data_IF_384457057472
#
_entry.id   IF_384457057472
#
_cell.length_a   1.000
_cell.length_b   1.000
_cell.length_c   1.000
_cell.angle_alpha   90.00
_cell.angle_beta   90.00
_cell.angle_gamma   90.00
#
_symmetry.space_group_name_H-M   'P 1'
#
loop_
_entity.id
_entity.type
_entity.pdbx_description
1 polymer ?
#
# COMPACT_ATOMS: atom_id res chain seq x y z
N UNK A 1 6.90 -23.77 51.91
CA UNK A 1 7.66 -23.54 50.79
C UNK A 1 6.70 -22.31 49.82
N UNK A 2 6.69 -21.23 50.09
CA UNK A 2 5.51 -20.70 48.89
C UNK A 2 6.57 -19.93 47.95
N UNK A 3 6.78 -20.32 46.57
CA UNK A 3 7.41 -20.05 45.77
C UNK A 3 7.16 -18.39 44.80
N UNK A 4 7.47 -17.41 45.76
CA UNK A 4 7.12 -16.37 44.88
C UNK A 4 7.78 -15.99 43.62
N UNK A 5 7.11 -16.25 42.73
CA UNK A 5 7.16 -15.42 41.58
C UNK A 5 7.35 -14.43 41.67
N UNK A 6 9.08 -13.54 41.51
CA UNK A 6 9.08 -12.51 40.72
C UNK A 6 9.10 -12.16 39.46
N UNK A 7 7.85 -11.48 38.74
CA UNK A 7 7.72 -11.12 38.12
C UNK A 7 8.62 -9.66 37.39
N UNK A 8 9.51 -10.10 36.21
CA UNK A 8 10.66 -9.12 36.11
C UNK A 8 9.96 -7.50 35.92
N UNK A 9 9.59 -6.62 36.32
CA UNK A 9 9.32 -5.34 35.54
C UNK A 9 10.15 -5.13 35.39
N UNK A 10 10.96 -5.16 34.20
CA UNK A 10 11.59 -4.33 33.75
C UNK A 10 11.14 -3.32 32.68
N UNK A 11 10.44 -2.22 33.48
CA UNK A 11 9.43 -1.09 33.16
C UNK A 11 11.08 0.00 32.04
N UNK A 12 11.09 -0.29 30.75
CA UNK A 12 11.96 0.54 30.34
C UNK A 12 11.70 2.14 30.26
N UNK A 13 12.52 3.14 30.82
CA UNK A 13 12.46 4.35 30.93
C UNK A 13 11.68 5.17 29.69
N UNK A 14 11.59 4.44 28.41
CA UNK A 14 11.51 4.52 27.08
C UNK A 14 10.05 4.15 26.76
N UNK A 15 9.24 3.01 27.04
CA UNK A 15 8.33 2.59 26.54
C UNK A 15 6.53 3.04 27.16
N UNK A 16 5.98 3.25 25.63
CA UNK A 16 4.53 3.61 26.99
C UNK A 16 3.66 2.30 26.35
N UNK A 17 3.02 1.91 27.09
CA UNK A 17 1.43 1.07 27.01
C UNK A 17 0.42 1.52 26.11
N UNK A 18 -0.21 1.31 25.22
CA UNK A 18 -1.85 1.92 25.10
C UNK A 18 -2.14 0.29 24.61
N UNK A 19 -3.80 0.32 25.47
CA UNK A 19 -4.20 -0.78 25.98
C UNK A 19 -5.68 -0.84 25.04
N UNK A 20 -5.71 -1.06 23.56
CA UNK A 20 -6.87 -1.06 22.65
C UNK A 20 -7.90 -2.02 22.83
N UNK A 21 -9.18 -1.57 22.74
CA UNK A 21 -10.20 -1.89 23.26
C UNK A 21 -10.71 -3.44 22.12
N UNK A 22 -10.14 -3.19 20.92
CA UNK A 22 -10.10 -4.39 20.03
C UNK A 22 -8.60 -4.76 19.29
N UNK A 23 -8.72 -5.94 19.01
CA UNK A 23 -7.34 -6.46 18.24
C UNK A 23 -7.00 -4.99 17.05
N UNK A 24 -5.23 -5.16 17.08
CA UNK A 24 -5.31 -3.85 16.25
C UNK A 24 -4.93 -4.67 14.42
N UNK A 25 -5.16 -4.30 13.65
CA UNK A 25 -5.07 -4.99 12.15
C UNK A 25 -3.81 -4.05 11.63
N UNK A 26 -4.02 -2.74 11.90
CA UNK A 26 -3.23 -1.88 11.13
C UNK A 26 -2.33 -0.56 12.16
N UNK A 27 -1.40 -0.05 11.73
CA UNK A 27 -1.01 1.18 12.73
C UNK A 27 -0.02 1.97 11.87
N UNK A 28 0.06 3.43 11.85
CA UNK A 28 0.44 4.51 11.30
C UNK A 28 1.12 5.65 12.62
N UNK A 29 2.23 6.19 12.15
CA UNK A 29 2.96 7.21 13.22
C UNK A 29 3.19 8.39 12.06
N UNK A 30 2.53 9.20 12.88
CA UNK A 30 2.66 10.81 11.74
C UNK A 30 4.53 11.10 11.61
N UNK A 31 5.04 11.31 10.78
CA UNK A 31 6.40 11.36 10.17
C UNK A 31 7.12 12.45 10.94
N UNK A 32 6.02 13.66 11.40
CA UNK A 32 6.46 14.70 12.29
C UNK A 32 5.73 14.88 13.47
N UNK A 33 6.52 15.70 14.16
CA UNK A 33 5.62 15.97 15.43
C UNK A 33 5.39 17.40 15.06
N UNK A 34 4.07 18.01 15.50
CA UNK A 34 4.19 19.33 15.59
C UNK A 34 4.02 19.69 17.09
N UNK A 35 4.81 20.87 17.00
CA UNK A 35 4.91 21.21 18.13
C UNK A 35 3.56 22.60 18.61
N UNK A 36 3.34 22.03 19.48
CA UNK A 36 1.96 22.31 20.11
C UNK A 36 2.48 22.68 21.94
N UNK A 37 2.41 24.04 21.81
CA UNK A 37 2.63 25.12 23.14
C UNK A 37 3.77 24.39 23.76
N UNK A 38 4.85 24.39 23.08
CA UNK A 38 6.67 23.97 22.91
C UNK A 38 6.75 22.32 23.01
N UNK A 39 5.95 21.63 23.32
CA UNK A 39 6.30 20.27 23.62
C UNK A 39 5.69 19.35 22.15
N UNK A 40 6.41 18.43 21.67
CA UNK A 40 6.69 17.68 20.35
C UNK A 40 5.58 16.67 20.54
N UNK A 41 4.31 17.09 19.79
CA UNK A 41 3.34 15.71 19.65
C UNK A 41 3.75 14.92 17.91
N UNK A 42 3.13 13.65 18.32
CA UNK A 42 3.06 12.79 17.14
C UNK A 42 1.32 12.20 17.39
N UNK A 43 1.48 11.82 15.65
CA UNK A 43 -0.39 11.61 15.98
C UNK A 43 -0.34 9.72 15.57
N UNK A 44 -0.53 8.70 16.44
CA UNK A 44 -0.57 7.59 16.05
C UNK A 44 -2.04 7.09 15.38
N UNK A 45 -2.09 6.31 14.29
CA UNK A 45 -3.78 5.54 13.71
C UNK A 45 -3.52 4.07 14.33
N UNK A 46 -4.06 4.02 14.93
CA UNK A 46 -4.91 2.72 15.16
C UNK A 46 -5.87 1.83 14.30
N UNK A 47 -5.77 0.92 13.51
CA UNK A 47 -7.35 0.10 13.29
C UNK A 47 -7.38 -1.40 13.87
N UNK A 48 -8.77 -1.19 13.93
CA UNK A 48 -9.32 -2.52 14.42
C UNK A 48 -9.07 -3.38 13.64
N UNK A 49 -9.17 -4.95 14.06
CA UNK A 49 -9.53 -6.22 13.95
C UNK A 49 -10.76 -6.63 14.49
N UNK A 50 -12.05 -6.38 13.35
CA UNK A 50 -13.39 -7.09 13.90
C UNK A 50 -14.01 -7.81 12.98
N UNK A 51 -14.46 -8.65 13.01
CA UNK A 51 -15.24 -9.96 12.11
C UNK A 51 -16.29 -9.52 11.60
N UNK A 52 -16.61 -8.02 11.87
CA UNK A 52 -18.11 -7.25 11.80
C UNK A 52 -17.91 -6.27 10.52
N UNK A 53 -18.55 -6.26 9.43
CA UNK A 53 -18.31 -5.09 8.42
C UNK A 53 -17.64 -3.73 9.39
N UNK A 54 -18.17 -3.06 10.58
CA UNK A 54 -17.96 -1.76 10.66
C UNK A 54 -16.90 -2.27 11.92
N UNK A 55 -15.54 -1.69 11.28
CA UNK A 55 -14.68 -1.09 12.00
C UNK A 55 -13.96 0.06 12.43
N UNK A 56 -12.86 0.16 13.20
CA UNK A 56 -12.77 1.48 13.85
C UNK A 56 -11.55 1.57 13.67
N UNK A 57 -11.13 3.14 13.42
CA UNK A 57 -10.38 3.47 13.04
C UNK A 57 -9.91 4.47 14.79
N UNK A 58 -8.88 4.95 15.50
CA UNK A 58 -8.35 5.77 16.31
C UNK A 58 -7.25 6.52 15.96
N UNK A 59 -7.37 7.88 16.14
CA UNK A 59 -6.07 8.58 16.77
C UNK A 59 -5.35 9.12 17.80
N UNK A 60 -4.39 8.30 18.26
CA UNK A 60 -3.76 8.51 19.48
C UNK A 60 -2.66 9.35 19.60
N UNK A 61 -2.72 10.61 20.44
CA UNK A 61 -1.63 11.55 20.66
C UNK A 61 -0.83 11.11 21.43
N UNK A 62 0.30 11.03 20.98
CA UNK A 62 1.74 10.43 21.49
C UNK A 62 2.68 11.77 21.72
N UNK A 63 2.45 12.31 23.13
CA UNK A 63 3.85 13.32 23.85
C UNK A 63 5.06 12.72 23.54
N UNK A 64 6.11 13.20 22.98
CA UNK A 64 7.92 12.86 22.87
C UNK A 64 8.51 12.85 24.54
N UNK A 65 8.01 14.05 24.70
CA UNK A 65 8.85 14.51 25.97
C UNK A 65 8.42 13.83 27.21
N UNK A 66 6.75 13.49 27.14
CA UNK A 66 6.40 12.70 28.07
C UNK A 66 6.35 11.33 28.03
N UNK A 67 6.51 11.00 27.18
CA UNK A 67 6.01 9.64 26.82
C UNK A 67 5.28 8.76 27.07
N UNK A 68 4.21 9.80 26.96
CA UNK A 68 2.52 9.36 26.98
C UNK A 68 1.62 9.54 25.73
N UNK A 69 0.75 8.44 26.08
CA UNK A 69 -0.36 8.19 25.04
C UNK A 69 -1.56 9.05 25.57
N UNK A 70 -2.17 9.56 24.94
CA UNK A 70 -3.76 10.21 24.68
C UNK A 70 -4.59 9.52 24.27
N UNK A 71 -5.14 9.16 24.57
CA UNK A 71 -7.04 9.31 23.50
C UNK A 71 -7.70 10.56 23.93
N UNK A 72 -8.35 10.32 22.44
CA UNK A 72 -9.51 11.64 22.45
C UNK A 72 -10.42 10.66 21.82
N UNK A 73 -11.72 10.16 22.15
CA UNK A 73 -13.02 9.65 21.67
C UNK A 73 -13.39 10.45 21.01
N UNK A 74 -13.28 12.02 20.13
CA UNK A 74 -13.66 12.24 19.23
C UNK A 74 -12.34 12.37 17.70
N UNK A 75 -11.71 11.72 18.50
CA UNK A 75 -10.49 11.22 17.10
C UNK A 75 -10.68 10.18 16.76
N UNK A 76 -11.73 9.52 16.58
CA UNK A 76 -11.72 8.08 15.87
C UNK A 76 -13.13 7.66 14.42
N UNK A 77 -13.55 7.25 13.88
CA UNK A 77 -14.24 7.06 13.35
C UNK A 77 -14.63 5.78 12.57
N UNK A 78 -15.83 5.16 11.94
CA UNK A 78 -16.02 3.99 11.19
C UNK A 78 -15.34 3.69 9.78
N UNK A 79 -15.05 2.77 9.91
CA UNK A 79 -14.14 1.82 8.93
C UNK A 79 -14.61 0.95 8.41
N UNK A 80 -15.11 0.53 7.12
CA UNK A 80 -15.67 -0.48 6.16
C UNK A 80 -14.80 -1.22 6.32
N UNK A 81 -15.08 -3.24 6.80
CA UNK A 81 -13.66 -3.84 6.89
C UNK A 81 -12.50 -3.22 7.60
N UNK A 82 -11.83 -4.30 8.40
CA UNK A 82 -10.39 -4.00 9.10
C UNK A 82 -9.59 -3.07 7.71
N UNK A 83 -8.87 -2.17 8.45
CA UNK A 83 -8.27 -1.19 7.45
C UNK A 83 -6.96 -2.00 7.11
N UNK A 84 -6.58 -2.42 5.37
CA UNK A 84 -5.03 -3.33 5.30
C UNK A 84 -4.22 -2.72 5.67
N UNK A 85 -4.26 -1.15 5.71
CA UNK A 85 -3.10 -0.70 5.76
C UNK A 85 -3.48 0.75 6.03
N UNK A 86 -2.64 2.02 6.89
CA UNK A 86 -2.51 3.23 7.21
C UNK A 86 -1.75 3.97 6.86
N UNK A 87 -1.48 5.13 6.32
CA UNK A 87 -0.33 5.62 6.50
C UNK A 87 -0.61 7.23 6.47
N UNK A 88 0.00 8.06 7.47
CA UNK A 88 -0.61 9.60 7.32
C UNK A 88 0.65 9.97 5.75
N UNK A 89 -0.01 11.03 5.82
CA UNK A 89 0.64 11.92 4.36
C UNK A 89 2.26 12.03 4.53
N UNK A 90 3.28 12.10 4.40
CA UNK A 90 5.09 11.80 4.38
C UNK A 90 5.17 13.32 4.59
N UNK A 91 4.67 14.44 4.29
CA UNK A 91 5.03 15.88 4.64
C UNK A 91 4.03 16.53 4.90
N UNK A 92 3.42 16.51 5.23
CA UNK A 92 2.33 17.69 6.12
C UNK A 92 2.36 18.83 5.36
N UNK A 93 3.52 19.53 6.04
CA UNK A 93 4.09 20.68 6.06
C UNK A 93 3.84 21.73 4.59
N UNK A 94 3.80 20.71 3.51
CA UNK A 94 3.42 21.53 2.24
C UNK A 94 2.36 21.73 1.46
N UNK A 95 1.23 21.42 2.18
CA UNK A 95 -0.28 21.41 1.68
C UNK A 95 -1.79 21.98 2.27
N UNK A 96 -1.33 21.74 3.70
CA UNK A 96 -2.34 21.68 4.45
C UNK A 96 -2.25 22.77 6.32
N UNK A 97 -2.62 23.97 6.19
CA UNK A 97 -2.50 24.58 7.64
C UNK A 97 -3.34 23.89 8.40
N UNK A 98 -2.20 23.22 9.94
CA UNK A 98 -3.17 22.65 10.15
C UNK A 98 -3.34 21.20 10.78
N UNK A 99 -3.96 20.40 9.60
CA UNK A 99 -4.04 19.33 9.41
C UNK A 99 -3.61 18.35 8.78
N UNK A 100 -3.25 17.01 9.44
CA UNK A 100 -2.65 15.35 9.08
C UNK A 100 -3.30 14.95 8.35
N UNK A 101 -2.91 15.04 7.00
CA UNK A 101 -3.90 14.05 6.09
C UNK A 101 -3.18 12.10 6.29
N UNK A 102 -4.19 11.78 6.42
CA UNK A 102 -3.98 9.83 7.18
C UNK A 102 -4.66 9.14 6.17
N UNK A 103 -4.44 8.22 5.22
CA UNK A 103 -4.98 7.18 4.18
C UNK A 103 -5.34 5.83 5.44
N UNK A 104 -6.34 5.40 4.33
CA UNK A 104 -6.56 4.18 5.05
C UNK A 104 -7.22 3.25 3.34
N UNK A 105 -6.56 1.64 3.32
CA UNK A 105 -6.91 0.66 2.52
C UNK A 105 -8.04 -0.34 2.97
N UNK A 106 -8.97 -0.63 2.44
CA UNK A 106 -9.61 -1.45 2.69
C UNK A 106 -10.72 -2.19 1.43
N UNK A 107 -11.86 -1.89 1.38
CA UNK A 107 -12.28 -1.80 0.31
C UNK A 107 -11.73 -0.92 -1.21
N UNK A 108 -12.08 -0.04 -0.70
CA UNK A 108 -11.60 1.46 -1.15
C UNK A 108 -10.45 2.21 -0.19
N UNK A 109 -9.34 2.87 -1.14
CA UNK A 109 -8.62 3.92 -0.99
C UNK A 109 -9.15 5.39 -0.07
N UNK A 110 -9.42 5.63 1.07
CA UNK A 110 -9.53 6.83 1.64
C UNK A 110 -8.84 7.49 2.39
N UNK A 111 -9.17 9.07 2.27
CA UNK A 111 -8.19 9.98 2.84
C UNK A 111 -9.25 11.06 3.60
N UNK A 112 -8.21 10.96 4.73
CA UNK A 112 -9.21 11.75 5.91
C UNK A 112 -7.92 12.36 6.35
N UNK A 113 -8.97 13.98 7.10
CA UNK A 113 -8.20 14.95 7.10
C UNK A 113 -8.51 15.26 8.82
N UNK A 114 -7.16 14.96 8.63
CA UNK A 114 -7.25 14.91 11.24
C UNK A 114 -7.01 15.83 11.32
N UNK A 115 -7.98 16.60 12.11
CA UNK A 115 -6.90 17.64 12.67
C UNK A 115 -7.30 17.63 14.34
N UNK A 116 -7.32 18.99 15.43
CA UNK A 116 -6.81 18.52 16.80
C UNK A 116 -8.35 17.54 17.51
N UNK A 117 -9.49 18.14 16.64
CA UNK A 117 -10.34 17.10 17.67
C UNK A 117 -11.50 17.15 16.64
N UNK A 118 -11.22 17.15 15.40
CA UNK A 118 -12.22 16.45 14.52
C UNK A 118 -11.76 15.83 13.09
N UNK A 119 -12.27 14.36 12.69
CA UNK A 119 -11.66 13.85 11.73
C UNK A 119 -12.54 13.82 10.53
N UNK A 120 -12.42 14.35 9.28
CA UNK A 120 -13.22 14.59 8.22
C UNK A 120 -13.06 13.86 6.69
N UNK A 121 -13.99 13.05 6.69
CA UNK A 121 -13.81 12.15 5.18
C UNK A 121 -13.49 13.64 4.41
N UNK A 122 -12.51 13.05 3.51
CA UNK A 122 -11.85 14.01 2.33
C UNK A 122 -12.29 13.23 0.85
N UNK A 123 -11.92 12.14 0.74
CA UNK A 123 -12.35 11.77 -0.93
C UNK A 123 -12.41 9.68 -0.67
N UNK A 124 -12.90 8.83 -1.13
CA UNK A 124 -12.84 7.75 -1.48
C UNK A 124 -12.67 7.54 -2.68
N UNK A 125 -11.63 6.72 -2.96
CA UNK A 125 -10.71 6.27 -4.40
C UNK A 125 -10.96 5.10 -4.52
N UNK A 126 -11.92 4.58 -5.39
CA UNK A 126 -12.25 3.50 -6.44
C UNK A 126 -12.04 3.62 -7.83
N UNK A 127 -11.51 2.21 -8.25
CA UNK A 127 -11.38 2.25 -9.91
C UNK A 127 -12.67 1.58 -10.89
N UNK A 128 -14.06 1.97 -10.14
CA UNK A 128 -15.14 1.91 -10.68
C UNK A 128 -15.88 2.93 -11.57
N UNK A 129 -15.65 2.73 -12.81
CA UNK A 129 -16.51 3.45 -13.47
C UNK A 129 -17.98 3.03 -14.01
N UNK A 130 -18.23 1.86 -13.39
CA UNK A 130 -19.19 1.48 -13.54
C UNK A 130 -19.44 -0.14 -12.81
N UNK A 131 -18.92 -0.62 -11.96
CA UNK A 131 -19.34 -1.34 -11.16
C UNK A 131 -19.77 -1.44 -9.84
N UNK A 132 -20.75 -2.30 -8.93
CA UNK A 132 -20.85 -1.66 -7.70
C UNK A 132 -19.70 -2.14 -6.81
N UNK A 133 -18.92 -2.91 -7.70
CA UNK A 133 -17.99 -3.72 -6.80
C UNK A 133 -16.75 -3.58 -7.47
N UNK A 134 -15.49 -3.36 -6.51
CA UNK A 134 -14.13 -3.41 -6.61
C UNK A 134 -13.51 -4.57 -5.68
N UNK A 135 -12.26 -5.10 -6.62
CA UNK A 135 -11.60 -6.07 -5.31
C UNK A 135 -10.71 -5.20 -4.58
N UNK A 136 -10.89 -5.90 -3.43
CA UNK A 136 -10.14 -5.01 -1.98
C UNK A 136 -8.69 -4.73 -1.85
N UNK A 137 -8.22 -3.66 -2.27
CA UNK A 137 -6.82 -3.28 -1.61
C UNK A 137 -6.27 -4.15 -0.80
N UNK A 138 -5.34 -5.29 -1.06
CA UNK A 138 -3.94 -5.62 -0.35
C UNK A 138 -3.23 -4.83 0.64
N UNK A 139 -2.59 -3.69 0.03
CA UNK A 139 -1.57 -2.75 0.91
C UNK A 139 -1.85 -1.29 -0.35
N UNK A 140 -0.82 -0.37 0.33
CA UNK A 140 -0.85 0.84 -0.87
C UNK A 140 0.71 1.72 -0.34
N UNK A 141 1.34 2.49 -0.74
CA UNK A 141 2.77 3.43 -0.37
C UNK A 141 2.32 4.82 -1.09
N UNK A 142 3.01 5.46 -0.53
CA UNK A 142 3.11 7.06 -0.76
C UNK A 142 4.12 7.21 -1.97
N UNK A 143 4.00 7.92 -2.58
CA UNK A 143 5.03 8.73 -3.76
C UNK A 143 5.99 9.34 -2.73
N UNK A 144 6.75 9.49 -2.45
CA UNK A 144 7.77 10.17 -1.26
C UNK A 144 8.31 11.00 -2.00
N UNK A 145 8.67 11.04 -3.26
CA UNK A 145 9.40 12.29 -4.27
C UNK A 145 8.60 12.83 -4.71
N UNK A 146 7.17 12.65 -5.13
CA UNK A 146 6.05 12.96 -5.54
C UNK A 146 4.32 12.58 -5.01
N UNK A 147 4.26 13.33 -3.55
CA UNK A 147 3.48 13.00 -2.70
C UNK A 147 1.52 13.13 -3.13
N UNK A 148 1.83 13.75 -4.12
CA UNK A 148 0.39 13.59 -4.82
C UNK A 148 0.19 12.66 -5.48
N UNK A 149 0.87 11.35 -5.57
CA UNK A 149 0.90 10.01 -5.63
C UNK A 149 0.91 8.79 -5.08
N UNK A 150 -0.21 8.17 -5.15
CA UNK A 150 0.04 6.79 -3.93
C UNK A 150 -0.35 5.45 -4.87
N UNK A 151 0.60 4.26 -4.88
CA UNK A 151 0.31 3.08 -5.54
C UNK A 151 -0.49 2.09 -4.66
N UNK A 152 -1.50 1.64 -5.31
CA UNK A 152 -2.03 0.19 -4.35
C UNK A 152 -1.92 -0.77 -4.93
N UNK A 153 -1.93 -2.11 -4.50
CA UNK A 153 -2.15 -3.08 -4.75
C UNK A 153 -3.28 -3.93 -4.45
N UNK A 154 -3.56 -4.94 -5.35
CA UNK A 154 -5.17 -5.87 -5.11
C UNK A 154 -5.01 -7.43 -5.36
N UNK A 155 -5.84 -7.82 -4.85
CA UNK A 155 -6.32 -9.67 -5.14
C UNK A 155 -6.78 -9.34 -6.50
N UNK A 156 -7.22 -8.39 -7.20
CA UNK A 156 -7.20 -8.91 -8.70
C UNK A 156 -6.03 -8.73 -9.49
N UNK A 157 -5.17 -9.27 -8.50
CA UNK A 157 -3.51 -8.84 -9.64
C UNK A 157 -3.12 -8.15 -10.39
N UNK A 158 -3.86 -6.71 -9.66
CA UNK A 158 -3.55 -5.11 -10.36
C UNK A 158 -3.07 -4.19 -9.35
N UNK A 159 -1.89 -3.50 -9.61
CA UNK A 159 -1.69 -2.51 -9.18
C UNK A 159 -2.21 -1.18 -9.84
N UNK A 160 -2.59 -0.53 -9.12
CA UNK A 160 -3.23 1.13 -9.35
C UNK A 160 -2.65 2.73 -8.60
N UNK A 161 -2.14 3.18 -9.57
CA UNK A 161 -1.28 4.61 -9.25
C UNK A 161 -2.46 5.51 -9.56
N UNK A 162 -2.68 6.09 -8.26
CA UNK A 162 -3.84 7.37 -8.08
C UNK A 162 -3.05 8.98 -8.33
N UNK A 163 -3.60 9.77 -8.84
CA UNK A 163 -3.39 11.46 -8.18
C UNK A 163 -4.46 11.27 -7.31
N UNK A 164 -4.06 11.83 -6.08
CA UNK A 164 -4.82 12.25 -5.01
C UNK A 164 -5.27 14.04 -5.01
N UNK A 165 -4.64 14.82 -5.41
CA UNK A 165 -4.83 15.68 -5.40
C UNK A 165 -6.03 16.21 -6.60
N UNK A 166 -5.77 15.90 -7.66
CA UNK A 166 -7.49 15.36 -8.90
C UNK A 166 -8.30 14.58 -8.55
N UNK A 167 -8.04 12.98 -7.49
CA UNK A 167 -8.66 12.31 -6.87
C UNK A 167 -8.89 11.19 -8.48
N UNK A 168 -8.29 10.89 -9.42
CA UNK A 168 -8.47 9.77 -10.32
C UNK A 168 -7.36 9.03 -10.31
N UNK A 169 -7.21 7.64 -11.56
CA UNK A 169 -6.28 7.04 -11.83
C UNK A 169 -5.52 7.33 -12.58
N UNK A 170 -4.32 7.22 -12.47
CA UNK A 170 -3.09 7.78 -13.33
C UNK A 170 -2.77 6.83 -14.44
N UNK A 171 -2.94 5.49 -14.20
CA UNK A 171 -2.46 4.56 -14.36
C UNK A 171 -3.06 3.25 -13.81
N UNK A 172 -3.05 2.18 -14.17
CA UNK A 172 -3.63 0.61 -13.37
C UNK A 172 -2.59 -0.25 -14.31
N UNK A 173 -2.02 -1.36 -14.31
CA UNK A 173 -1.06 -2.18 -14.38
C UNK A 173 -1.51 -3.63 -14.11
N UNK A 174 -1.40 -4.16 -15.28
CA UNK A 174 -1.78 -5.82 -14.20
C UNK A 174 -0.22 -6.16 -14.12
N UNK A 175 -0.39 -6.50 -12.61
CA UNK A 175 1.35 -6.65 -12.02
C UNK A 175 1.57 -7.76 -12.46
N UNK A 176 0.76 -9.32 -11.87
CA UNK A 176 1.66 -9.95 -11.51
C UNK A 176 0.24 -11.31 -12.19
N UNK A 177 0.55 -12.84 -12.38
CA UNK A 177 -0.66 -13.08 -12.88
C UNK A 177 -1.45 -14.19 -11.46
N UNK A 178 -1.31 -13.23 -10.64
CA UNK A 178 -2.11 -13.87 -9.56
C UNK A 178 -2.14 -13.13 -8.17
N UNK A 179 -2.85 -12.52 -7.02
CA UNK A 179 -3.15 -11.84 -6.10
C UNK A 179 -1.30 -10.88 -5.55
N UNK A 180 -1.76 -9.44 -6.16
CA UNK A 180 -0.67 -8.61 -5.16
C UNK A 180 -0.71 -8.45 -3.92
N UNK A 181 0.19 -8.94 -3.03
CA UNK A 181 0.38 -8.70 -1.51
C UNK A 181 0.77 -7.01 -0.98
N UNK A 182 1.75 -6.27 -1.40
CA UNK A 182 2.27 -5.19 -1.65
C UNK A 182 2.80 -4.39 -2.59
N UNK A 183 3.18 -2.96 -2.41
CA UNK A 183 3.05 -1.81 -3.56
C UNK A 183 4.38 -1.82 -2.64
N UNK A 184 5.48 -1.06 -3.23
CA UNK A 184 6.39 0.08 -2.11
C UNK A 184 7.31 0.97 -3.40
N UNK A 185 6.88 2.28 -3.16
CA UNK A 185 7.55 3.47 -4.40
C UNK A 185 9.16 2.94 -4.12
N UNK A 186 9.67 3.55 -4.97
CA UNK A 186 11.26 3.81 -5.02
C UNK A 186 11.63 5.07 -4.91
N UNK A 187 11.48 5.13 -6.29
CA UNK A 187 11.62 6.53 -7.00
C UNK A 187 10.71 7.55 -7.60
N UNK A 188 10.52 8.65 -7.84
CA UNK A 188 9.33 9.54 -8.93
C UNK A 188 8.44 8.30 -9.60
N UNK A 189 9.28 7.62 -10.41
CA UNK A 189 8.52 6.82 -11.23
C UNK A 189 8.48 5.40 -11.49
N UNK A 190 9.39 4.68 -10.30
CA UNK A 190 9.59 3.60 -9.84
C UNK A 190 9.26 3.06 -8.64
N UNK A 191 8.27 1.87 -8.58
CA UNK A 191 7.63 0.91 -7.51
C UNK A 191 8.03 -0.41 -8.09
N UNK A 192 7.90 -0.80 -6.53
CA UNK A 192 8.24 -2.91 -6.62
C UNK A 192 7.00 -3.08 -5.91
N UNK A 193 6.45 -4.66 -6.42
CA UNK A 193 5.25 -5.24 -6.24
C UNK A 193 5.77 -6.62 -5.76
N UNK A 194 5.06 -7.41 -4.98
CA UNK A 194 5.26 -8.65 -4.59
C UNK A 194 3.93 -9.34 -4.32
N UNK A 195 3.68 -10.89 -5.46
CA UNK A 195 3.05 -11.36 -5.03
C UNK A 195 2.86 -12.85 -4.71
N UNK A 196 1.83 -13.58 -4.72
CA UNK A 196 1.43 -14.83 -4.70
C UNK A 196 2.03 -15.98 -5.85
N UNK A 197 2.34 -15.14 -6.89
CA UNK A 197 2.75 -16.00 -8.26
C UNK A 197 4.44 -16.06 -7.60
N UNK A 198 4.84 -15.71 -6.02
CA UNK A 198 6.00 -16.09 -6.16
C UNK A 198 7.44 -15.23 -6.32
N UNK A 199 6.89 -13.70 -7.60
CA UNK A 199 7.57 -12.79 -7.72
C UNK A 199 7.68 -11.62 -7.31
N UNK A 200 8.86 -10.65 -7.39
CA UNK A 200 9.25 -9.37 -6.92
C UNK A 200 9.13 -8.92 -8.20
N UNK A 201 8.45 -8.05 -8.59
CA UNK A 201 8.40 -7.15 -10.08
C UNK A 201 9.05 -5.58 -9.71
N UNK A 202 9.91 -4.99 -10.39
CA UNK A 202 9.92 -3.32 -10.65
C UNK A 202 9.74 -2.48 -11.66
N UNK A 203 8.71 -2.28 -11.56
CA UNK A 203 8.03 -0.95 -12.49
C UNK A 203 8.49 0.39 -12.77
N UNK A 204 8.72 0.81 -14.09
CA UNK A 204 9.11 2.09 -14.47
C UNK A 204 7.26 2.83 -14.90
N UNK A 205 7.23 3.44 -14.61
CA UNK A 205 5.73 4.44 -15.01
C UNK A 205 6.23 5.35 -16.90
N UNK A 206 7.33 5.06 -16.98
CA UNK A 206 8.05 5.54 -18.26
C UNK A 206 7.92 4.86 -19.19
N UNK A 207 7.68 3.21 -19.10
CA UNK A 207 7.40 2.45 -19.89
C UNK A 207 6.48 1.07 -18.90
N UNK A 208 5.30 1.45 -19.38
CA UNK A 208 4.06 0.69 -18.45
C UNK A 208 3.74 -0.57 -19.18
N UNK A 209 4.25 -1.11 -20.43
CA UNK A 209 4.22 -2.13 -21.05
C UNK A 209 5.44 -3.56 -20.70
N UNK A 210 5.99 -2.94 -19.86
CA UNK A 210 7.03 -4.35 -18.93
C UNK A 210 7.61 -3.47 -17.85
N UNK A 211 7.85 -4.71 -17.28
CA UNK A 211 8.42 -5.14 -15.53
C UNK A 211 9.54 -5.88 -15.60
N UNK A 212 10.44 -5.25 -14.80
CA UNK A 212 11.64 -6.14 -14.51
C UNK A 212 11.56 -7.18 -13.62
N UNK A 213 10.89 -8.36 -13.47
CA UNK A 213 11.13 -9.31 -12.54
C UNK A 213 12.75 -9.47 -11.97
N UNK A 214 12.72 -9.05 -10.41
CA UNK A 214 13.97 -9.21 -9.47
C UNK A 214 14.02 -10.07 -8.75
N UNK A 215 12.99 -11.19 -8.64
CA UNK A 215 12.77 -12.55 -7.69
C UNK A 215 11.59 -13.02 -8.73
N UNK A 216 11.79 -14.35 -8.24
CA UNK A 216 10.22 -15.63 -9.02
C UNK A 216 11.12 -16.92 -9.31
N UNK A 217 10.03 -17.51 -8.28
CA UNK A 217 10.12 -19.16 -8.90
C UNK A 217 9.76 -18.93 -10.12
N UNK A 218 10.49 -19.18 -11.10
CA UNK A 218 11.10 -19.70 -12.50
C UNK A 218 9.91 -21.11 -12.11
N UNK A 219 8.68 -21.50 -12.88
CA UNK A 219 8.12 -22.58 -13.02
C UNK A 219 9.75 -23.33 -14.06
N UNK A 220 10.10 -24.73 -14.16
CA UNK A 220 10.97 -25.14 -14.57
C UNK A 220 9.84 -25.29 -16.17
N UNK A 221 10.83 -24.87 -17.48
CA UNK A 221 9.97 -25.06 -18.60
C UNK A 221 9.19 -26.27 -18.93
N UNK A 222 7.86 -26.45 -18.59
CA UNK A 222 6.96 -27.46 -18.61
C UNK A 222 7.20 -27.96 -19.99
N UNK A 223 8.08 -28.88 -20.41
CA UNK A 223 8.48 -29.84 -21.48
C UNK A 223 7.11 -29.93 -22.45
N UNK A 224 6.51 -28.87 -23.30
CA UNK A 224 5.45 -29.68 -23.95
C UNK A 224 5.61 -30.88 -24.82
N UNK A 225 4.70 -31.34 -24.80
CA UNK A 225 4.47 -32.58 -25.63
C UNK A 225 5.06 -32.56 -26.40
N UNK A 226 5.83 -33.27 -27.10
CA UNK A 226 6.31 -33.13 -28.60
C UNK A 226 5.32 -33.36 -29.42
N UNK A 227 4.51 -32.49 -30.02
CA UNK A 227 3.21 -33.25 -31.09
C UNK A 227 4.20 -33.17 -32.44
N UNK A 228 3.58 -34.55 -32.71
CA UNK A 228 4.35 -35.18 -33.82
C UNK A 228 4.04 -34.51 -34.95
N UNK A 229 5.24 -34.75 -35.50
CA UNK A 229 5.10 -34.38 -36.89
C UNK A 229 4.02 -34.45 -37.98
N UNK A 230 3.00 -33.39 -38.39
CA UNK A 230 2.72 -33.71 -39.21
C UNK A 230 2.99 -32.80 -40.62
N UNK A 231 2.89 -33.43 -41.64
CA UNK A 231 3.76 -32.99 -42.83
C UNK A 231 2.73 -32.01 -43.32
N UNK A 232 3.44 -30.23 -43.49
CA UNK A 232 2.85 -29.59 -44.60
C UNK A 232 3.98 -29.24 -45.21
N UNK A 233 4.26 -29.33 -46.88
CA UNK A 233 5.47 -28.65 -47.22
C UNK A 233 6.07 -27.67 -47.43
N UNK A 234 6.71 -26.69 -47.26
CA UNK A 234 7.33 -25.49 -47.71
C UNK A 234 7.76 -25.37 -48.71
N UNK A 235 7.48 -25.66 -49.59
CA UNK A 235 8.36 -24.70 -50.94
C UNK A 235 9.41 -23.57 -50.84
N UNK A 236 10.32 -23.98 -50.68
CA UNK A 236 11.20 -22.85 -51.45
C UNK A 236 11.21 -22.65 -52.76
N UNK A 237 11.42 -20.99 -53.14
CA UNK A 237 11.91 -20.46 -54.50
C UNK A 237 12.80 -19.79 -54.01
N UNK A 238 14.31 -20.51 -54.76
CA UNK A 238 15.71 -19.67 -55.24
C UNK A 238 15.82 -18.50 -56.41
N UNK A 239 15.86 -17.46 -56.11
CA UNK A 239 16.28 -16.80 -57.10
C UNK A 239 17.57 -16.70 -57.64
N UNK A 240 17.87 -17.02 -58.78
CA UNK A 240 19.29 -16.94 -58.85
C UNK A 240 19.42 -15.82 -59.83
N UNK A 241 20.84 -15.11 -58.81
CA UNK A 241 21.68 -14.23 -59.21
C UNK A 241 22.38 -14.12 -60.56
N UNK A 242 21.60 -13.61 -61.93
CA UNK A 242 23.02 -13.61 -62.56
C UNK A 242 23.75 -12.92 -62.99
N UNK A 243 25.14 -13.34 -62.85
CA UNK A 243 26.55 -12.05 -62.62
C UNK A 243 27.18 -13.12 -64.31
N UNK A 244 26.51 -12.33 -65.20
CA UNK A 244 27.62 -12.33 -66.49
C UNK A 244 28.20 -11.14 -66.60
N UNK A 245 29.49 -11.29 -66.61
CA UNK A 245 30.57 -10.38 -66.82
C UNK A 245 31.71 -11.01 -67.94
N UNK A 246 31.35 -10.45 -68.77
CA UNK A 246 32.84 -10.81 -70.12
C UNK A 246 31.54 -10.91 -71.84
#
# INVERSE_FOLDING_TARGET
MENSTQGSNLRSENSVTYESPYPIFAMAVSSFAAAHHGLRRRSVAVGSFLEEYKNRVEILSFEEDTVTLKTNPGLAFDHPYPPTKLMFHPNPTASMKSADLLVSSGDYLRLWEVREASIEPVSTLNNSKTSEYCAPLTSFDWNEVEPRRIGTSSIDTTCTIWDIEKGVVETQLIAHDKEVYDIAWGEAGVFSSVSADGSVRIFDLRDKEHSTIIYGVREPPTRHPIAQAGLEQARFKVHGDNINGQ
#
